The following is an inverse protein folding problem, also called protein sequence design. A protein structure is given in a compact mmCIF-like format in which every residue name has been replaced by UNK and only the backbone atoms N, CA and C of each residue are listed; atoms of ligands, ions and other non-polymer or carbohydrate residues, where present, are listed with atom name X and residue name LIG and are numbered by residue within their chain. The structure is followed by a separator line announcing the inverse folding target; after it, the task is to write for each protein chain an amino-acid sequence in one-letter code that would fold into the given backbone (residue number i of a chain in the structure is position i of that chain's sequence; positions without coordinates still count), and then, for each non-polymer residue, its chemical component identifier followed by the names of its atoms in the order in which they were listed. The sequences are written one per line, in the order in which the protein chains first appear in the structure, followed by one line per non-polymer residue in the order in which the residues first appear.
data_IF_405886990961
#
_entry.id   IF_405886990961
#
_cell.length_a   1.000
_cell.length_b   1.000
_cell.length_c   1.000
_cell.angle_alpha   90.00
_cell.angle_beta   90.00
_cell.angle_gamma   90.00
#
_symmetry.space_group_name_H-M   'P 1'
#
loop_
_entity.id
_entity.type
_entity.pdbx_description
1 polymer ?
#
# COMPACT_ATOMS: atom_id res chain seq x y z
N UNK A 1 30.66 64.14 -60.45
CA UNK A 1 28.90 64.49 -59.97
C UNK A 1 28.00 62.58 -59.79
N UNK A 2 27.95 62.77 -60.98
CA UNK A 2 27.54 61.26 -61.12
C UNK A 2 28.15 59.76 -60.66
N UNK A 3 29.52 59.92 -61.13
CA UNK A 3 30.33 58.80 -60.41
C UNK A 3 30.20 58.71 -59.14
N UNK A 4 30.65 60.03 -58.48
CA UNK A 4 30.12 59.75 -56.83
C UNK A 4 29.17 59.46 -56.09
N UNK A 5 28.29 59.95 -56.81
CA UNK A 5 26.77 59.66 -56.71
C UNK A 5 26.20 58.19 -56.63
N UNK A 6 26.65 57.47 -57.80
CA UNK A 6 26.14 56.18 -58.38
C UNK A 6 27.44 55.22 -57.24
N UNK A 7 28.30 55.51 -56.58
CA UNK A 7 29.16 54.91 -55.90
C UNK A 7 29.23 54.76 -54.20
N UNK A 8 28.04 55.85 -54.21
CA UNK A 8 27.33 56.26 -52.95
C UNK A 8 26.32 55.04 -52.63
N UNK A 9 25.23 55.42 -53.40
CA UNK A 9 24.00 54.49 -53.92
C UNK A 9 24.80 53.08 -53.96
N UNK A 10 25.50 52.79 -54.73
CA UNK A 10 26.10 51.35 -54.46
C UNK A 10 26.83 50.74 -53.10
N UNK A 11 27.18 51.48 -52.49
CA UNK A 11 27.76 51.74 -50.91
C UNK A 11 26.17 51.21 -50.21
N UNK A 12 25.58 51.72 -50.50
CA UNK A 12 24.62 51.70 -49.34
C UNK A 12 23.78 50.25 -49.70
N UNK A 13 23.44 50.13 -50.79
CA UNK A 13 22.63 48.96 -51.35
C UNK A 13 23.77 48.04 -50.44
N UNK A 14 25.06 47.62 -50.84
CA UNK A 14 25.79 47.19 -50.57
C UNK A 14 25.70 46.74 -48.60
N UNK A 15 25.57 47.57 -48.21
CA UNK A 15 25.64 47.95 -46.32
C UNK A 15 23.98 46.97 -46.22
N UNK A 16 22.66 47.27 -46.75
CA UNK A 16 22.06 46.94 -46.44
C UNK A 16 21.04 45.58 -46.84
N UNK A 17 22.69 44.76 -48.05
CA UNK A 17 21.62 43.54 -48.08
C UNK A 17 22.86 43.15 -47.39
N UNK A 18 24.04 43.27 -46.65
CA UNK A 18 24.91 43.22 -45.57
C UNK A 18 24.16 42.53 -44.30
N UNK A 19 23.14 43.64 -43.94
CA UNK A 19 22.04 43.65 -42.73
C UNK A 19 21.18 42.55 -43.00
N UNK A 20 20.65 42.56 -43.95
CA UNK A 20 19.25 41.58 -44.31
C UNK A 20 20.38 40.31 -44.22
N UNK A 21 21.08 39.62 -44.56
CA UNK A 21 21.80 38.23 -44.57
C UNK A 21 22.26 38.19 -43.44
N UNK A 22 22.67 39.30 -42.21
CA UNK A 22 22.98 39.06 -40.45
C UNK A 22 21.23 38.99 -40.14
N UNK A 23 20.39 39.64 -40.48
CA UNK A 23 19.26 39.38 -40.10
C UNK A 23 18.31 38.07 -40.11
N UNK A 24 18.82 36.98 -41.40
CA UNK A 24 18.64 36.28 -42.01
C UNK A 24 18.96 34.74 -41.30
N UNK A 25 20.71 34.90 -40.87
CA UNK A 25 21.00 34.14 -40.48
C UNK A 25 20.78 34.36 -38.74
N UNK A 26 20.49 35.14 -38.41
CA UNK A 26 19.71 35.33 -36.83
C UNK A 26 18.84 34.68 -36.96
N UNK A 27 17.88 34.49 -37.89
CA UNK A 27 16.47 34.52 -37.76
C UNK A 27 16.73 32.88 -37.37
N UNK A 28 17.85 32.18 -38.06
CA UNK A 28 17.86 30.36 -38.62
C UNK A 28 18.48 30.51 -37.07
N UNK A 29 19.32 31.16 -36.54
CA UNK A 29 19.94 30.69 -35.68
C UNK A 29 18.69 30.82 -34.46
N UNK A 30 17.71 31.50 -34.42
CA UNK A 30 16.82 31.69 -33.23
C UNK A 30 16.17 30.32 -33.62
N UNK A 31 15.59 30.35 -34.78
CA UNK A 31 14.91 29.15 -34.64
C UNK A 31 15.43 28.21 -34.65
N UNK A 32 16.63 27.58 -34.76
CA UNK A 32 17.74 26.29 -34.78
C UNK A 32 17.86 26.54 -32.88
N UNK A 33 17.85 26.99 -32.05
CA UNK A 33 18.11 27.24 -31.02
C UNK A 33 16.52 26.78 -30.49
N UNK A 34 15.71 27.26 -30.66
CA UNK A 34 14.28 27.43 -29.99
C UNK A 34 13.60 25.51 -30.56
N UNK A 35 14.62 24.81 -31.87
CA UNK A 35 14.39 23.82 -32.02
C UNK A 35 15.03 22.69 -31.11
N UNK A 36 16.41 22.90 -30.65
CA UNK A 36 17.48 22.75 -30.08
C UNK A 36 16.95 22.79 -28.36
N UNK A 37 15.92 23.91 -28.19
CA UNK A 37 15.53 23.76 -26.56
C UNK A 37 14.51 22.44 -27.19
N UNK A 38 13.80 22.85 -27.94
CA UNK A 38 12.52 21.66 -27.53
C UNK A 38 13.47 19.83 -27.69
N UNK A 39 14.12 20.30 -28.54
CA UNK A 39 14.78 18.80 -28.52
C UNK A 39 15.75 17.95 -27.74
N UNK A 40 16.51 19.08 -27.01
CA UNK A 40 17.44 19.07 -25.55
C UNK A 40 16.99 18.85 -24.08
N UNK A 41 15.56 18.62 -24.45
CA UNK A 41 14.32 18.35 -22.98
C UNK A 41 14.79 17.01 -22.77
N UNK A 42 15.85 16.53 -22.47
CA UNK A 42 15.72 15.22 -21.29
C UNK A 42 14.23 14.91 -20.88
N UNK A 43 13.07 13.98 -21.55
CA UNK A 43 12.06 14.10 -21.18
C UNK A 43 11.77 13.40 -19.65
N UNK A 44 13.18 12.91 -19.25
CA UNK A 44 13.06 12.70 -17.89
C UNK A 44 14.25 13.10 -17.04
N UNK A 45 13.74 14.51 -16.55
CA UNK A 45 15.19 15.40 -15.90
C UNK A 45 14.07 15.05 -14.51
N UNK A 46 14.45 13.96 -13.72
CA UNK A 46 13.92 13.67 -12.60
C UNK A 46 15.02 14.97 -11.65
N UNK A 47 14.67 15.72 -11.82
CA UNK A 47 15.27 17.16 -10.88
C UNK A 47 14.26 17.11 -9.38
N UNK A 48 14.59 16.00 -8.49
CA UNK A 48 14.15 16.17 -7.06
C UNK A 48 14.81 16.98 -6.26
N UNK A 49 15.24 18.21 -7.00
CA UNK A 49 15.40 19.31 -5.79
C UNK A 49 14.54 20.54 -6.01
N UNK A 50 13.17 20.30 -6.35
CA UNK A 50 12.11 20.53 -6.12
C UNK A 50 11.16 19.93 -5.80
N UNK A 51 10.77 19.04 -4.76
CA UNK A 51 9.88 18.44 -3.90
C UNK A 51 8.90 19.25 -3.98
N UNK A 52 7.98 19.27 -4.50
CA UNK A 52 6.64 20.63 -3.42
C UNK A 52 6.67 20.62 -2.30
N UNK A 53 6.80 22.10 -1.98
CA UNK A 53 6.93 21.67 -0.32
C UNK A 53 5.68 20.75 0.20
N UNK A 54 5.90 19.54 1.11
CA UNK A 54 5.10 18.18 1.35
C UNK A 54 3.80 18.62 2.18
N UNK A 55 3.03 19.22 1.77
CA UNK A 55 1.59 19.58 2.84
C UNK A 55 0.66 18.35 2.81
N UNK A 56 0.13 18.80 4.02
CA UNK A 56 -1.54 17.39 3.85
C UNK A 56 -2.09 17.31 2.43
N UNK A 57 -1.86 17.65 1.63
CA UNK A 57 -2.61 18.06 0.37
C UNK A 57 -2.01 17.56 -0.71
N UNK A 58 -0.53 17.51 -0.78
CA UNK A 58 0.09 17.37 -1.82
C UNK A 58 1.08 16.18 -1.20
N UNK A 59 1.99 14.78 -1.96
CA UNK A 59 2.39 14.22 -1.90
C UNK A 59 4.26 14.46 -2.01
N UNK A 60 5.06 13.80 -1.66
CA UNK A 60 6.21 14.10 -2.06
C UNK A 60 7.12 13.47 -3.25
N UNK A 61 6.42 12.27 -3.71
CA UNK A 61 7.00 11.97 -5.31
C UNK A 61 5.48 10.55 -5.83
N UNK A 62 5.51 11.33 -6.88
CA UNK A 62 4.12 10.74 -7.79
C UNK A 62 4.71 9.88 -9.43
N UNK A 63 4.69 8.89 -9.54
CA UNK A 63 5.04 8.34 -10.83
C UNK A 63 4.23 7.87 -11.46
N UNK A 64 3.61 7.89 -12.49
CA UNK A 64 2.57 8.19 -13.28
C UNK A 64 1.75 8.99 -14.37
N UNK A 65 1.41 8.48 -15.51
CA UNK A 65 0.16 9.81 -16.36
C UNK A 65 -0.72 10.46 -15.33
N UNK A 66 -1.31 10.21 -13.67
CA UNK A 66 -2.13 11.10 -13.21
C UNK A 66 -1.19 11.99 -12.48
N UNK A 67 -2.17 13.25 -12.54
CA UNK A 67 -1.35 14.03 -11.68
C UNK A 67 -1.39 13.80 -9.94
N UNK A 68 -0.87 14.80 -8.89
CA UNK A 68 -1.23 14.94 -7.71
C UNK A 68 -2.83 15.36 -7.50
N UNK A 69 -3.75 14.28 -6.84
CA UNK A 69 -4.70 14.75 -6.56
C UNK A 69 -4.71 15.87 -5.75
N UNK A 70 -5.35 16.89 -5.78
CA UNK A 70 -6.01 17.61 -5.15
C UNK A 70 -6.65 17.89 -3.60
N UNK A 71 -6.34 18.35 -2.61
CA UNK A 71 -7.71 17.94 -1.43
C UNK A 71 -9.10 18.23 -1.92
N UNK A 72 -10.07 17.33 -1.32
CA UNK A 72 -11.47 17.42 -1.34
C UNK A 72 -11.82 15.70 -1.01
N UNK A 73 -11.26 14.94 -0.13
CA UNK A 73 -11.63 13.38 0.12
C UNK A 73 -10.89 13.07 0.52
N UNK A 74 -10.63 11.83 1.32
CA UNK A 74 -10.07 10.68 1.88
C UNK A 74 -8.96 9.91 0.24
N UNK A 75 -8.42 10.90 -0.89
CA UNK A 75 -7.95 10.54 -1.81
C UNK A 75 -6.02 10.77 -1.32
N UNK A 76 -5.59 9.97 -1.86
CA UNK A 76 -4.07 10.08 -1.33
C UNK A 76 -3.49 10.72 -2.52
N UNK A 77 -2.37 11.69 -2.12
CA UNK A 77 -1.38 12.45 -3.71
C UNK A 77 -1.18 11.36 -5.08
N UNK A 78 -1.83 11.26 -5.76
CA UNK A 78 -1.71 10.89 -7.04
C UNK A 78 -2.66 9.24 -7.37
N UNK A 79 -3.74 8.94 -6.12
CA UNK A 79 -4.30 8.09 -6.23
C UNK A 79 -5.55 8.24 -7.39
N UNK A 80 -4.97 9.16 -8.34
CA UNK A 80 -5.89 8.77 -9.83
C UNK A 80 -5.63 7.63 -10.66
N UNK A 81 -6.30 7.11 -11.26
CA UNK A 81 -6.25 5.99 -12.83
C UNK A 81 -5.07 6.84 -13.54
N UNK A 82 -4.08 5.77 -13.37
CA UNK A 82 -2.60 6.12 -14.25
C UNK A 82 -1.48 6.30 -13.51
N UNK A 83 -1.56 6.74 -11.50
CA UNK A 83 -0.67 6.60 -10.57
C UNK A 83 0.17 5.01 -11.00
N UNK A 84 1.47 4.49 -11.04
CA UNK A 84 2.15 4.30 -11.00
C UNK A 84 2.98 3.66 -9.33
N UNK A 85 3.47 4.84 -8.96
CA UNK A 85 4.12 4.73 -7.65
C UNK A 85 3.93 5.94 -6.81
N UNK A 86 3.54 6.37 -5.62
CA UNK A 86 3.70 7.73 -4.78
C UNK A 86 4.22 7.51 -3.55
N UNK A 87 3.98 8.70 -3.03
CA UNK A 87 4.37 8.67 -1.48
C UNK A 87 4.22 10.30 -0.95
N UNK A 88 3.76 9.71 0.31
CA UNK A 88 3.31 10.79 1.08
C UNK A 88 4.19 11.86 1.98
N UNK A 89 4.04 12.99 2.29
CA UNK A 89 5.36 13.20 3.43
C UNK A 89 4.62 12.85 5.05
N UNK A 90 5.71 12.86 5.85
CA UNK A 90 5.47 12.28 7.10
C UNK A 90 4.79 12.57 8.01
N UNK A 91 4.41 14.10 7.92
CA UNK A 91 3.89 14.33 8.75
C UNK A 91 2.28 14.84 8.36
N UNK A 92 1.13 14.75 8.65
CA UNK A 92 -0.21 15.08 8.72
C UNK A 92 -1.20 14.59 7.79
N UNK A 93 -0.77 12.85 7.41
CA UNK A 93 -1.33 12.50 6.64
C UNK A 93 -2.43 10.81 7.06
N UNK A 94 -3.82 11.26 6.62
CA UNK A 94 -4.23 9.90 7.28
C UNK A 94 -4.75 8.15 6.06
N UNK A 95 -3.55 8.78 4.99
CA UNK A 95 -3.71 7.68 4.37
C UNK A 95 -1.84 6.78 4.08
N UNK A 96 -1.90 5.89 3.38
CA UNK A 96 -0.88 5.06 2.91
C UNK A 96 0.30 6.07 3.08
N UNK A 97 1.77 5.77 3.94
CA UNK A 97 2.74 6.16 3.19
C UNK A 97 3.32 6.36 2.19
N UNK A 98 3.52 4.56 1.69
CA UNK A 98 3.74 4.58 0.31
C UNK A 98 2.58 3.62 -0.71
N UNK A 99 2.54 3.62 -1.82
CA UNK A 99 1.48 2.90 -2.97
C UNK A 99 2.27 3.19 -3.95
N UNK A 100 2.05 1.89 -3.82
CA UNK A 100 2.17 1.50 -5.98
C UNK A 100 0.79 0.49 -6.42
N UNK A 101 0.77 0.85 -7.64
CA UNK A 101 -0.56 0.94 -8.38
C UNK A 101 -0.36 0.36 -9.47
N UNK A 102 -1.60 -0.64 -10.16
CA UNK A 102 -1.33 -1.14 -11.64
C UNK A 102 -2.90 -0.96 -11.94
N UNK A 103 -3.19 -0.52 -13.36
CA UNK A 103 -3.90 -1.25 -14.00
C UNK A 103 -5.17 -0.42 -13.48
N UNK A 104 -5.14 0.96 -13.81
CA UNK A 104 -6.04 2.14 -13.25
C UNK A 104 -6.54 2.31 -11.29
N UNK A 105 -5.32 2.19 -11.10
CA UNK A 105 -5.39 2.81 -9.88
C UNK A 105 -5.73 1.30 -8.56
N UNK A 106 -5.52 0.35 -8.96
CA UNK A 106 -5.31 -1.12 -8.36
C UNK A 106 -4.04 -1.12 -7.38
N UNK A 107 -4.68 -0.64 -5.97
CA UNK A 107 -3.53 -0.77 -5.19
C UNK A 107 -2.79 -2.70 -5.63
N UNK A 108 -1.09 -2.53 -5.39
CA UNK A 108 -0.76 -3.79 -5.12
C UNK A 108 0.27 -4.33 -4.28
N UNK A 109 1.00 -3.02 -3.52
CA UNK A 109 2.34 -2.85 -2.27
C UNK A 109 2.02 -1.59 -1.97
N UNK A 110 2.15 -1.55 -0.34
CA UNK A 110 1.80 -0.29 0.60
C UNK A 110 2.37 -0.61 1.16
N UNK A 111 3.09 0.61 1.52
CA UNK A 111 3.51 0.69 3.28
C UNK A 111 2.56 1.85 3.94
N UNK A 112 1.93 1.77 5.01
CA UNK A 112 1.06 2.36 5.35
C UNK A 112 1.71 3.58 6.90
N UNK A 113 0.80 4.66 6.88
CA UNK A 113 1.13 5.42 7.84
C UNK A 113 1.43 4.74 9.08
N UNK A 114 0.92 3.54 9.18
CA UNK A 114 1.23 2.73 10.83
C UNK A 114 2.40 1.84 10.47
N UNK A 115 3.32 1.94 9.65
CA UNK A 115 4.56 1.21 9.28
C UNK A 115 4.07 0.21 8.78
N UNK A 116 3.14 -0.68 8.51
CA UNK A 116 2.95 -2.10 7.97
C UNK A 116 2.93 -2.08 6.35
N UNK A 117 3.36 -3.14 5.69
CA UNK A 117 3.88 -3.70 4.60
C UNK A 117 2.19 -4.13 4.23
N UNK A 118 1.59 -4.00 3.59
CA UNK A 118 0.53 -4.76 2.78
C UNK A 118 0.94 -4.51 1.14
N UNK A 119 0.28 -6.14 0.83
CA UNK A 119 0.36 -6.62 -0.97
C UNK A 119 -0.48 -7.23 -1.07
N UNK A 120 -1.63 -6.84 -2.57
CA UNK A 120 -2.84 -6.97 -2.85
C UNK A 120 -3.25 -8.41 -3.05
N UNK A 121 -1.97 -9.30 -3.71
CA UNK A 121 -1.59 -10.28 -4.15
C UNK A 121 -0.89 -11.41 -3.15
N UNK A 122 -0.37 -11.09 -2.45
CA UNK A 122 0.28 -11.82 -1.48
C UNK A 122 0.07 -11.58 0.19
N UNK A 123 -0.48 -12.37 0.87
CA UNK A 123 -0.85 -12.54 2.25
C UNK A 123 0.62 -11.33 2.81
N UNK A 124 0.21 -10.60 3.42
CA UNK A 124 1.04 -9.52 3.65
C UNK A 124 2.37 -10.05 4.64
N UNK A 125 3.46 -10.17 3.89
CA UNK A 125 4.10 -11.16 4.39
C UNK A 125 5.80 -10.80 5.77
N UNK A 126 4.67 -9.86 6.23
CA UNK A 126 5.07 -8.94 7.73
C UNK A 126 4.53 -9.34 9.07
N UNK A 127 3.48 -9.94 9.11
CA UNK A 127 2.83 -10.91 10.39
C UNK A 127 2.32 -12.56 10.08
N UNK A 128 3.81 -13.16 10.06
CA UNK A 128 3.68 -14.58 9.86
C UNK A 128 3.42 -15.05 11.75
N UNK A 129 3.70 -13.82 12.26
CA UNK A 129 3.64 -13.51 13.81
C UNK A 129 1.93 -13.96 14.02
N UNK A 130 1.58 -15.30 14.67
CA UNK A 130 0.13 -15.80 14.71
C UNK A 130 0.29 -14.89 16.10
N UNK A 131 -1.15 -14.06 15.82
CA UNK A 131 -1.85 -13.11 17.21
C UNK A 131 -1.86 -14.41 18.64
N UNK A 132 -0.97 -14.01 19.59
CA UNK A 132 -1.03 -14.53 20.87
C UNK A 132 -1.86 -13.73 21.82
N UNK A 133 -2.94 -14.93 22.53
CA UNK A 133 -3.71 -14.36 23.98
C UNK A 133 -3.73 -15.63 24.95
N UNK A 134 -3.42 -14.79 26.37
CA UNK A 134 -3.67 -15.49 27.22
C UNK A 134 -4.43 -15.61 27.65
N UNK A 135 -5.67 -16.53 28.58
CA UNK A 135 -7.05 -16.56 28.63
C UNK A 135 -6.77 -17.59 30.39
N UNK A 136 -7.93 -16.91 30.99
CA UNK A 136 -8.26 -16.96 32.23
C UNK A 136 -9.50 -17.62 32.48
N UNK A 137 -10.43 -17.02 31.48
CA UNK A 137 -12.00 -17.24 32.08
C UNK A 137 -12.67 -17.39 30.44
N UNK A 138 -13.41 -17.74 30.22
CA UNK A 138 -14.50 -17.86 28.70
C UNK A 138 -14.01 -16.92 28.13
N UNK A 139 -14.41 -17.23 26.75
CA UNK A 139 -13.63 -16.37 25.99
C UNK A 139 -14.68 -16.85 24.28
N UNK A 140 -14.56 -15.94 23.27
CA UNK A 140 -14.72 -16.15 22.27
C UNK A 140 -14.05 -15.43 21.04
N UNK A 141 -13.58 -16.63 20.33
CA UNK A 141 -12.52 -16.43 19.80
C UNK A 141 -12.67 -15.38 18.54
N UNK A 142 -12.21 -14.33 18.13
CA UNK A 142 -12.39 -13.31 17.46
C UNK A 142 -11.13 -13.69 16.08
N UNK A 143 -11.33 -12.41 15.33
CA UNK A 143 -10.26 -12.74 14.46
C UNK A 143 -9.23 -12.12 14.29
N UNK A 144 -8.49 -11.69 15.29
CA UNK A 144 -7.31 -11.04 15.61
C UNK A 144 -6.21 -12.21 16.15
N UNK A 145 -6.02 -12.85 16.42
CA UNK A 145 -5.20 -14.05 17.72
C UNK A 145 -5.74 -15.61 17.10
N UNK A 146 -4.61 -16.19 16.40
CA UNK A 146 -4.58 -17.66 16.15
C UNK A 146 -4.64 -19.07 17.67
N UNK A 147 -3.58 -17.65 18.51
CA UNK A 147 -2.87 -19.04 19.24
C UNK A 147 -3.68 -18.53 20.61
N UNK A 148 -4.10 -19.62 21.39
CA UNK A 148 -4.39 -19.20 23.09
C UNK A 148 -3.97 -20.26 23.86
N UNK A 149 -2.68 -19.47 24.75
CA UNK A 149 -2.91 -19.84 26.37
C UNK A 149 -3.95 -19.81 26.97
N UNK A 150 -4.74 -21.34 27.48
CA UNK A 150 -5.45 -21.08 28.49
C UNK A 150 -4.96 -21.90 30.12
N UNK A 151 -5.06 -20.60 30.60
CA UNK A 151 -4.96 -21.41 32.53
C UNK A 151 -6.34 -21.11 33.43
N UNK A 152 -6.59 -22.50 33.17
CA UNK A 152 -7.69 -22.63 34.24
C UNK A 152 -7.59 -23.20 35.52
N UNK A 153 -6.29 -22.63 36.37
CA UNK A 153 -6.44 -22.70 37.89
C UNK A 153 -7.33 -22.37 38.48
N UNK A 154 -8.13 -21.10 38.03
CA UNK A 154 -9.35 -20.48 38.93
C UNK A 154 -10.54 -21.21 38.62
N UNK A 155 -10.69 -21.83 37.74
CA UNK A 155 -12.08 -22.71 37.44
C UNK A 155 -11.71 -23.19 35.98
N UNK A 156 -12.46 -24.38 35.59
CA UNK A 156 -13.15 -24.73 34.38
C UNK A 156 -13.47 -23.64 33.29
N UNK A 157 -13.35 -23.15 32.42
CA UNK A 157 -14.15 -22.69 31.42
C UNK A 157 -13.94 -23.04 30.11
N UNK A 158 -14.97 -22.29 29.25
CA UNK A 158 -15.11 -22.20 27.41
C UNK A 158 -14.24 -21.32 26.73
N UNK A 159 -14.15 -22.09 25.78
CA UNK A 159 -13.32 -21.26 24.65
C UNK A 159 -14.18 -21.59 23.20
N UNK A 160 -15.22 -20.22 23.01
CA UNK A 160 -15.96 -20.72 21.93
C UNK A 160 -15.68 -20.26 20.97
N UNK A 161 -15.31 -21.09 19.65
CA UNK A 161 -15.13 -21.11 18.25
C UNK A 161 -16.36 -19.81 17.81
N UNK A 162 -16.22 -19.12 17.29
CA UNK A 162 -17.15 -18.18 16.24
C UNK A 162 -17.84 -18.74 15.15
N UNK A 163 -18.70 -17.96 15.13
CA UNK A 163 -19.29 -18.48 13.68
C UNK A 163 -18.50 -19.31 12.50
N UNK A 164 -18.31 -20.81 11.73
CA UNK A 164 -18.16 -20.91 10.67
C UNK A 164 -18.23 -20.29 9.36
N UNK A 165 -19.68 -19.94 9.17
CA UNK A 165 -19.88 -19.29 8.12
C UNK A 165 -19.16 -18.07 7.80
N UNK A 166 -18.85 -17.62 6.75
CA UNK A 166 -17.64 -16.88 6.19
C UNK A 166 -15.96 -16.76 7.17
N UNK A 167 -15.64 -17.85 7.70
CA UNK A 167 -14.34 -18.31 8.34
C UNK A 167 -13.68 -19.12 7.55
N UNK A 168 -13.86 -19.88 6.16
CA UNK A 168 -13.22 -20.69 5.29
C UNK A 168 -11.79 -20.39 5.47
N UNK A 169 -11.17 -21.79 6.19
CA UNK A 169 -9.33 -21.68 6.17
C UNK A 169 -8.91 -21.35 7.34
N UNK A 170 -9.51 -20.60 8.46
CA UNK A 170 -9.47 -19.51 9.74
C UNK A 170 -8.78 -21.01 10.23
N UNK A 171 -8.02 -20.70 10.89
CA UNK A 171 -7.02 -21.92 12.12
C UNK A 171 -7.33 -21.15 13.64
N UNK A 172 -7.65 -21.97 14.40
CA UNK A 172 -7.00 -21.96 15.93
C UNK A 172 -6.71 -22.62 16.81
N UNK A 173 -5.69 -22.52 17.48
CA UNK A 173 -4.58 -23.14 18.45
C UNK A 173 -4.76 -22.86 20.02
N UNK A 174 -5.41 -23.59 20.40
CA UNK A 174 -5.94 -23.67 21.74
C UNK A 174 -5.02 -24.64 22.37
N UNK A 175 -4.79 -24.35 23.91
CA UNK A 175 -3.68 -25.24 24.71
C UNK A 175 -4.16 -24.93 26.30
N UNK A 176 -4.45 -25.50 26.92
CA UNK A 176 -4.36 -25.77 27.86
C UNK A 176 -3.09 -26.04 28.65
N UNK A 177 -2.58 -25.07 29.91
CA UNK A 177 -1.14 -24.71 29.89
C UNK A 177 -1.02 -25.25 31.43
N UNK A 178 -2.14 -24.76 32.54
CA UNK A 178 -2.08 -24.85 33.57
C UNK A 178 -2.35 -26.48 34.39
N UNK A 179 -1.72 -26.71 35.42
CA UNK A 179 -1.70 -28.34 35.52
C UNK A 179 -2.95 -28.72 36.45
N UNK A 180 -4.44 -27.35 36.63
CA UNK A 180 -5.45 -28.07 37.28
C UNK A 180 -6.07 -29.26 36.65
N UNK A 181 -7.19 -29.58 37.65
CA UNK A 181 -7.87 -30.83 37.08
C UNK A 181 -9.29 -29.75 36.13
N UNK A 182 -9.50 -28.51 36.43
CA UNK A 182 -10.02 -27.98 36.04
C UNK A 182 -10.12 -27.94 34.15
N UNK A 183 -11.03 -28.36 33.42
CA UNK A 183 -11.28 -28.48 32.06
C UNK A 183 -11.06 -27.38 31.00
N UNK A 184 -10.37 -26.77 30.17
CA UNK A 184 -10.40 -26.03 29.04
C UNK A 184 -11.70 -26.11 28.29
N UNK A 185 -12.83 -25.98 27.89
CA UNK A 185 -13.78 -26.69 26.44
C UNK A 185 -13.74 -25.76 25.45
N UNK A 186 -13.31 -26.35 24.36
CA UNK A 186 -14.15 -25.71 22.92
C UNK A 186 -15.09 -26.04 22.96
N UNK A 187 -15.83 -25.23 22.71
CA UNK A 187 -17.64 -25.39 22.11
C UNK A 187 -17.40 -24.25 21.03
N UNK A 188 -18.58 -24.75 20.23
CA UNK A 188 -19.74 -23.98 18.85
C UNK A 188 -20.37 -22.77 19.04
N UNK A 189 -20.85 -22.37 17.93
CA UNK A 189 -21.97 -21.63 18.07
C UNK A 189 -22.77 -22.02 17.07
N UNK A 190 -24.52 -21.53 17.41
CA UNK A 190 -25.21 -22.10 15.79
C UNK A 190 -25.43 -23.63 15.95
N UNK A 191 -25.33 -24.20 16.93
CA UNK A 191 -25.19 -25.47 16.53
C UNK A 191 -24.62 -26.18 16.10
N UNK A 192 -22.87 -25.38 15.31
CA UNK A 192 -22.29 -26.32 14.42
C UNK A 192 -21.50 -27.66 15.42
N UNK A 193 -20.38 -28.16 14.45
CA UNK A 193 -19.77 -28.91 15.18
C UNK A 193 -18.50 -28.82 15.07
N UNK A 194 -17.65 -29.56 15.69
CA UNK A 194 -15.91 -29.97 15.49
C UNK A 194 -16.21 -31.15 15.55
N UNK A 195 -15.76 -31.55 14.26
CA UNK A 195 -15.80 -33.55 13.48
C UNK A 195 -16.83 -33.68 14.77
N UNK A 196 -18.27 -33.36 14.04
CA UNK A 196 -19.17 -34.06 14.59
C UNK A 196 -19.62 -34.31 16.31
N UNK A 197 -18.87 -33.39 16.54
CA UNK A 197 -19.04 -33.54 18.45
C UNK A 197 -19.41 -31.83 18.49
N UNK A 198 -20.18 -31.15 19.56
CA UNK A 198 -20.34 -29.81 20.22
C UNK A 198 -19.71 -29.26 20.34
N UNK A 199 -18.58 -30.20 21.18
CA UNK A 199 -17.35 -29.39 22.00
C UNK A 199 -15.93 -30.46 22.24
N UNK A 200 -14.84 -29.82 22.63
CA UNK A 200 -13.79 -30.61 22.28
C UNK A 200 -13.38 -30.31 23.89
N UNK A 201 -12.72 -31.32 24.68
CA UNK A 201 -12.15 -30.60 25.70
C UNK A 201 -10.70 -30.91 25.95
N UNK A 202 -9.91 -29.92 26.54
CA UNK A 202 -8.71 -30.05 26.80
C UNK A 202 -8.77 -30.26 28.88
N UNK A 203 -8.85 -31.63 29.22
CA UNK A 203 -8.66 -32.25 30.12
C UNK A 203 -7.55 -31.81 31.34
N UNK A 204 -6.28 -32.03 30.26
CA UNK A 204 -4.70 -32.24 31.39
C UNK A 204 -3.93 -31.18 30.61
N UNK A 205 -2.66 -30.89 30.99
CA UNK A 205 -2.12 -29.66 31.32
C UNK A 205 -1.38 -29.58 29.95
N UNK A 206 -0.88 -29.27 28.62
CA UNK A 206 -0.22 -29.11 28.01
C UNK A 206 -1.16 -30.32 26.46
N UNK A 207 -2.54 -30.08 26.91
CA UNK A 207 -3.09 -30.59 25.71
C UNK A 207 -3.55 -29.90 25.03
N UNK A 208 -3.57 -29.51 23.40
CA UNK A 208 -4.19 -28.49 22.47
C UNK A 208 -4.82 -29.03 21.34
N UNK A 209 -5.51 -28.23 20.33
CA UNK A 209 -6.16 -28.85 19.62
C UNK A 209 -5.72 -27.51 18.94
N UNK A 210 -5.50 -27.87 17.39
CA UNK A 210 -5.86 -26.54 15.78
C UNK A 210 -7.34 -27.52 15.40
N UNK A 211 -8.13 -26.18 15.37
CA UNK A 211 -9.26 -26.58 14.69
C UNK A 211 -8.67 -25.96 13.60
N UNK A 212 -10.02 -25.52 12.18
CA UNK A 212 -9.77 -25.22 11.24
C UNK A 212 -11.29 -24.79 10.32
N UNK A 213 -11.93 -23.83 10.02
CA UNK A 213 -13.16 -23.78 9.60
C UNK A 213 -13.53 -24.23 8.58
N UNK A 214 -14.66 -25.17 7.54
CA UNK A 214 -14.66 -25.22 6.58
C UNK A 214 -16.01 -24.71 5.90
N UNK A 215 -16.52 -23.83 6.44
CA UNK A 215 -17.52 -22.31 6.09
C UNK A 215 -18.97 -22.90 6.45
N UNK A 216 -19.11 -24.32 7.24
CA UNK A 216 -20.18 -24.68 7.84
C UNK A 216 -20.09 -25.50 8.82
N UNK A 217 -18.82 -25.96 9.26
CA UNK A 217 -17.85 -26.67 10.86
C UNK A 217 -17.09 -26.54 10.94
N UNK A 218 -16.28 -26.78 12.15
CA UNK A 218 -15.12 -26.70 12.31
C UNK A 218 -14.43 -28.09 12.49
N UNK A 219 -13.28 -28.07 11.74
CA UNK A 219 -12.60 -29.54 11.91
C UNK A 219 -11.28 -29.49 12.28
N UNK A 220 -10.91 -30.42 12.85
CA UNK A 220 -9.83 -30.76 13.66
C UNK A 220 -8.56 -30.98 12.84
N UNK A 221 -7.17 -30.23 12.64
CA UNK A 221 -5.92 -30.50 12.01
C UNK A 221 -4.96 -30.96 12.84
N UNK A 222 -4.92 -30.98 14.27
CA UNK A 222 -4.47 -31.36 14.93
C UNK A 222 -4.53 -31.32 16.57
N UNK A 223 -4.27 -32.57 16.86
CA UNK A 223 -4.42 -32.91 18.67
C UNK A 223 -3.26 -33.58 19.77
N UNK A 224 -3.38 -33.01 20.39
CA UNK A 224 -2.41 -33.76 21.20
C UNK A 224 -2.54 -33.76 23.03
#
# INVERSE_FOLDING_TARGET
MATARLAMTLLSEAQSKKVLAVNDALNIIDAAVAALALANTFTNRNDFTKVPDATANYGVINVGSAGFAGGGGTNYAGSATGTLIAMNAATGFTGDFINCQLGAGVNKAQLTKDGRLVLADLVSAALFQAGYLAKTTTFTLGATAALHNCDATAGAFNMQLPNAAGRVGRIYTIKKVDSSANAVTVTTTSSETIDAATTYVLATQWKSVSVYSNGASWSIMSSV
#
